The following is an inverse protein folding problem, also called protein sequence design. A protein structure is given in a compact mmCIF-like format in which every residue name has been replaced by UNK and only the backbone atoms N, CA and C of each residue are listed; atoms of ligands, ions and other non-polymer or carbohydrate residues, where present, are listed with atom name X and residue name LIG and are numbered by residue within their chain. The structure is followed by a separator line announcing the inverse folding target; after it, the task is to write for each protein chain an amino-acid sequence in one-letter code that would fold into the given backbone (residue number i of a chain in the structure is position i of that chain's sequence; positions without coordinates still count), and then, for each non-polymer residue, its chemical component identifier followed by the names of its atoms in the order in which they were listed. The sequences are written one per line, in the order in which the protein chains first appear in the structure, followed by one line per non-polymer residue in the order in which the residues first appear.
data_IF_149743288625
#
_entry.id   IF_149743288625
#
_cell.length_a   1.000
_cell.length_b   1.000
_cell.length_c   1.000
_cell.angle_alpha   90.00
_cell.angle_beta   90.00
_cell.angle_gamma   90.00
#
_symmetry.space_group_name_H-M   'P 1'
#
loop_
_entity.id
_entity.type
_entity.pdbx_description
1 polymer ?
#
# COMPACT_ATOMS: atom_id res chain seq x y z
N UNK A 1 11.24 -17.57 -1.46
CA UNK A 1 10.78 -17.90 -2.71
C UNK A 1 9.86 -19.26 -2.12
N UNK A 2 10.05 -20.24 -0.87
CA UNK A 2 9.25 -20.70 -0.69
C UNK A 2 8.09 -20.77 0.06
N UNK A 3 8.21 -19.40 1.08
CA UNK A 3 6.97 -19.07 1.45
C UNK A 3 5.76 -18.56 0.09
N UNK A 4 6.50 -17.98 -0.83
CA UNK A 4 6.14 -17.19 -2.13
C UNK A 4 4.67 -18.57 -2.62
N UNK A 5 5.45 -19.11 -2.71
CA UNK A 5 5.38 -20.70 -3.68
C UNK A 5 3.70 -20.94 -2.97
N UNK A 6 4.14 -21.08 -1.12
CA UNK A 6 3.00 -21.89 -0.95
C UNK A 6 2.00 -20.92 -0.23
N UNK A 7 2.13 -19.77 -0.10
CA UNK A 7 1.08 -18.45 0.05
C UNK A 7 0.37 -18.34 -1.57
N UNK A 8 0.57 -18.51 -2.49
CA UNK A 8 -0.03 -18.41 -4.05
C UNK A 8 -0.83 -19.67 -3.91
N UNK A 9 0.26 -20.65 -4.00
CA UNK A 9 -0.48 -22.18 -4.07
C UNK A 9 -1.78 -21.98 -3.20
N UNK A 10 -1.36 -22.14 -2.10
CA UNK A 10 -2.09 -22.04 -0.69
C UNK A 10 -3.09 -21.26 -1.00
N UNK A 11 -3.22 -20.20 -1.12
CA UNK A 11 -4.38 -19.09 -1.95
C UNK A 11 -4.98 -19.68 -2.81
N UNK A 12 -4.39 -20.22 -3.92
CA UNK A 12 -4.74 -20.44 -5.19
C UNK A 12 -5.89 -21.66 -4.95
N UNK A 13 -5.57 -22.75 -3.60
CA UNK A 13 -6.36 -23.71 -3.30
C UNK A 13 -7.63 -23.48 -2.72
N UNK A 14 -7.56 -22.60 -2.00
CA UNK A 14 -8.23 -21.96 -1.16
C UNK A 14 -9.44 -21.67 -1.50
N UNK A 15 -9.09 -20.81 -2.77
CA UNK A 15 -10.31 -19.80 -3.81
C UNK A 15 -10.82 -20.92 -4.78
N UNK A 16 -10.14 -22.15 -5.45
CA UNK A 16 -10.27 -23.08 -6.16
C UNK A 16 -11.56 -23.74 -5.52
N UNK A 17 -11.42 -25.11 -3.90
CA UNK A 17 -12.06 -25.18 -3.52
C UNK A 17 -13.24 -24.15 -2.79
N UNK A 18 -13.29 -23.16 -2.47
CA UNK A 18 -14.66 -22.13 -2.12
C UNK A 18 -15.09 -21.90 -3.19
N UNK A 19 -14.31 -21.79 -4.33
CA UNK A 19 -15.57 -21.24 -5.81
C UNK A 19 -16.12 -22.90 -6.01
N UNK A 20 -15.31 -24.07 -5.73
CA UNK A 20 -16.11 -25.32 -6.32
C UNK A 20 -17.70 -25.43 -5.30
N UNK A 21 -17.28 -24.76 -4.14
CA UNK A 21 -18.31 -25.06 -3.15
C UNK A 21 -19.52 -24.34 -4.22
N UNK A 22 -19.18 -23.20 -3.86
CA UNK A 22 -20.58 -22.03 -4.81
C UNK A 22 -21.35 -22.48 -6.27
N UNK A 23 -20.16 -23.34 -6.73
CA UNK A 23 -20.37 -24.12 -8.30
C UNK A 23 -21.15 -25.20 -8.10
N UNK A 24 -21.78 -25.45 -6.26
CA UNK A 24 -22.59 -26.73 -6.53
C UNK A 24 -22.47 -27.87 -7.12
N UNK A 25 -20.99 -28.40 -7.66
CA UNK A 25 -20.83 -29.46 -8.03
C UNK A 25 -20.40 -29.52 -9.75
N UNK A 26 -20.87 -28.23 -10.02
CA UNK A 26 -20.58 -27.91 -11.49
C UNK A 26 -18.97 -27.48 -11.84
N UNK A 27 -18.10 -27.53 -10.77
CA UNK A 27 -16.76 -26.55 -10.71
C UNK A 27 -16.57 -25.47 -10.79
N UNK A 28 -15.35 -25.05 -10.68
CA UNK A 28 -14.61 -23.74 -10.52
C UNK A 28 -15.40 -22.42 -11.28
N UNK A 29 -15.69 -23.00 -12.80
CA UNK A 29 -16.42 -21.41 -13.94
C UNK A 29 -17.62 -21.60 -13.61
N UNK A 30 -18.51 -22.60 -13.14
CA UNK A 30 -19.69 -22.81 -12.70
C UNK A 30 -19.93 -21.42 -11.07
N UNK A 31 -18.81 -21.89 -10.15
CA UNK A 31 -18.84 -20.86 -9.28
C UNK A 31 -18.61 -19.78 -9.15
N UNK A 32 -17.46 -19.10 -10.14
CA UNK A 32 -17.57 -17.90 -10.21
C UNK A 32 -18.62 -17.14 -11.11
N UNK A 33 -19.23 -17.86 -12.11
CA UNK A 33 -20.12 -17.23 -12.85
C UNK A 33 -21.71 -16.91 -11.77
N UNK A 34 -21.96 -18.08 -10.85
CA UNK A 34 -22.37 -17.91 -9.86
C UNK A 34 -22.60 -16.80 -9.06
N UNK A 35 -21.20 -16.32 -8.59
CA UNK A 35 -20.64 -15.15 -7.84
C UNK A 35 -21.24 -13.90 -8.74
N UNK A 36 -21.00 -14.27 -9.83
CA UNK A 36 -21.54 -12.67 -10.55
C UNK A 36 -22.95 -12.79 -10.44
N UNK A 37 -23.52 -13.30 -10.13
CA UNK A 37 -25.09 -13.54 -10.12
C UNK A 37 -26.02 -13.32 -9.05
N UNK A 38 -25.01 -14.10 -8.15
CA UNK A 38 -25.31 -13.52 -6.50
C UNK A 38 -25.09 -12.52 -5.84
N UNK A 39 -23.71 -12.07 -6.25
CA UNK A 39 -23.14 -10.59 -5.79
C UNK A 39 -23.03 -10.16 -6.91
N UNK A 40 -23.40 -9.24 -7.78
CA UNK A 40 -23.07 -8.62 -8.53
C UNK A 40 -22.42 -7.31 -8.06
N UNK A 41 -22.85 -6.44 -6.95
CA UNK A 41 -22.11 -5.18 -6.52
C UNK A 41 -20.91 -5.97 -6.02
N UNK A 42 -20.74 -7.07 -5.24
CA UNK A 42 -19.04 -7.04 -5.50
C UNK A 42 -18.25 -7.30 -6.32
N UNK A 43 -18.50 -6.88 -7.51
CA UNK A 43 -17.34 -6.74 -9.00
C UNK A 43 -17.86 -5.44 -9.27
N UNK A 44 -18.21 -4.27 -8.91
CA UNK A 44 -18.11 -2.96 -9.20
C UNK A 44 -16.67 -2.48 -8.91
N UNK A 45 -16.19 -1.70 -10.06
CA UNK A 45 -14.73 -1.40 -9.58
C UNK A 45 -14.97 0.29 -9.36
N UNK A 46 -15.78 0.64 -9.75
CA UNK A 46 -16.14 2.23 -9.53
C UNK A 46 -17.10 2.58 -8.95
N UNK A 47 -16.76 2.79 -7.70
CA UNK A 47 -18.23 3.35 -6.95
C UNK A 47 -18.73 4.58 -7.63
N UNK A 48 -19.98 4.84 -7.29
CA UNK A 48 -20.84 6.46 -7.48
C UNK A 48 -20.92 6.58 -5.95
N UNK A 49 -21.01 7.96 -6.13
CA UNK A 49 -20.86 8.41 -4.80
C UNK A 49 -22.37 8.07 -3.54
N UNK A 50 -23.25 7.44 -4.20
CA UNK A 50 -24.51 6.83 -2.77
C UNK A 50 -23.76 5.71 -2.44
N UNK A 51 -23.12 4.93 -2.73
CA UNK A 51 -22.45 3.54 -2.52
C UNK A 51 -21.99 3.49 -1.48
N UNK A 52 -22.11 2.88 -0.44
CA UNK A 52 -21.46 2.79 1.47
C UNK A 52 -19.89 2.85 1.08
N UNK A 53 -19.73 2.11 0.45
CA UNK A 53 -18.18 2.16 0.13
C UNK A 53 -17.24 3.23 -0.42
N UNK A 54 -18.00 4.01 -1.11
CA UNK A 54 -17.60 5.20 -1.91
C UNK A 54 -16.66 5.90 -0.60
N UNK A 55 -16.89 6.17 0.15
CA UNK A 55 -15.94 6.71 1.62
C UNK A 55 -14.63 6.13 1.89
N UNK A 56 -14.55 5.04 1.24
CA UNK A 56 -12.92 4.03 1.05
C UNK A 56 -12.20 4.07 -0.07
N UNK A 57 -13.10 4.09 -1.47
CA UNK A 57 -12.77 4.27 -2.62
C UNK A 57 -13.71 5.05 -3.33
N UNK A 58 -13.66 5.81 -3.35
CA UNK A 58 -13.93 7.12 -4.26
C UNK A 58 -13.82 6.97 -6.13
N UNK A 59 -14.73 5.95 -6.19
CA UNK A 59 -14.90 6.01 -7.63
C UNK A 59 -13.80 6.12 -8.32
N UNK A 60 -14.15 7.15 -9.42
CA UNK A 60 -12.51 7.57 -10.78
C UNK A 60 -11.43 7.76 -9.61
N UNK A 61 -11.32 8.58 -8.36
CA UNK A 61 -10.20 8.88 -7.64
C UNK A 61 -9.03 7.59 -7.52
N UNK A 62 -10.02 6.39 -7.36
CA UNK A 62 -9.01 5.04 -7.74
C UNK A 62 -8.03 5.07 -8.60
N UNK A 63 -8.41 5.36 -9.95
CA UNK A 63 -7.69 5.80 -11.32
C UNK A 63 -6.62 6.87 -11.26
N UNK A 64 -7.04 8.02 -10.67
CA UNK A 64 -6.93 9.09 -11.27
C UNK A 64 -6.33 10.04 -10.04
N UNK A 65 -7.05 9.57 -8.69
CA UNK A 65 -6.82 10.30 -7.73
C UNK A 65 -5.80 9.93 -6.71
N UNK A 66 -6.28 9.80 -5.55
CA UNK A 66 -5.38 9.79 -4.21
C UNK A 66 -4.85 8.11 -4.52
N UNK A 67 -4.98 7.64 -4.77
CA UNK A 67 -4.84 6.17 -4.73
C UNK A 67 -3.01 6.07 -5.80
N UNK A 68 -3.13 6.93 -6.72
CA UNK A 68 -1.38 7.47 -7.26
C UNK A 68 -0.59 7.53 -5.88
N UNK A 69 -1.11 8.71 -4.84
CA UNK A 69 -0.42 9.13 -3.76
C UNK A 69 -0.10 7.86 -2.77
N UNK A 70 -1.16 6.90 -2.68
CA UNK A 70 -0.59 5.63 -1.66
C UNK A 70 0.18 4.56 -2.55
N UNK A 71 0.11 4.93 -3.91
CA UNK A 71 0.78 3.94 -4.76
C UNK A 71 2.32 3.87 -4.50
N UNK A 72 2.38 5.51 -5.13
CA UNK A 72 3.73 6.08 -5.27
C UNK A 72 4.32 6.46 -3.84
N UNK A 73 4.02 6.83 -3.08
CA UNK A 73 4.12 6.62 -1.30
C UNK A 73 5.06 5.14 -1.52
N UNK A 74 4.21 4.10 -1.35
CA UNK A 74 4.75 2.61 -0.91
C UNK A 74 5.44 1.88 -2.01
N UNK A 75 5.69 1.92 -3.44
CA UNK A 75 6.47 1.49 -4.33
C UNK A 75 7.30 2.03 -4.68
N UNK A 76 7.60 3.77 -4.51
CA UNK A 76 8.58 4.37 -5.13
C UNK A 76 9.15 4.90 -4.20
N UNK A 77 8.87 4.71 -2.72
CA UNK A 77 9.61 5.66 -2.22
C UNK A 77 9.51 4.86 -0.72
N UNK A 78 8.93 3.54 -0.52
CA UNK A 78 9.34 2.63 0.27
C UNK A 78 11.01 2.01 0.64
N UNK A 79 11.38 2.33 1.97
CA UNK A 79 13.02 1.59 2.10
C UNK A 79 12.83 0.34 1.74
N UNK A 80 12.26 -0.51 2.39
CA UNK A 80 12.69 -2.16 2.55
C UNK A 80 12.22 -2.17 0.83
N UNK A 81 11.42 -1.82 -0.07
CA UNK A 81 11.54 -1.90 -1.53
C UNK A 81 11.89 -2.01 -1.89
N UNK A 82 13.01 -0.68 -2.23
CA UNK A 82 14.34 -0.01 -2.72
C UNK A 82 15.09 -0.69 -2.15
N UNK A 83 15.32 -0.98 -0.75
CA UNK A 83 16.44 -1.64 -0.45
C UNK A 83 16.82 -2.91 -1.44
N UNK A 84 15.34 -3.94 -1.26
CA UNK A 84 15.78 -4.97 -2.65
C UNK A 84 15.98 -5.06 -4.20
N UNK A 85 15.76 -3.95 -4.40
CA UNK A 85 16.22 -3.32 -5.96
C UNK A 85 17.39 -2.91 -5.80
N UNK A 86 18.30 -2.09 -4.73
CA UNK A 86 18.99 -2.18 -4.57
C UNK A 86 20.18 -3.38 -4.72
N UNK A 87 19.60 -4.35 -4.19
CA UNK A 87 20.81 -5.49 -4.25
C UNK A 87 20.37 -6.54 -4.74
N UNK A 88 19.74 -6.20 -5.89
CA UNK A 88 19.64 -6.45 -7.19
C UNK A 88 20.99 -6.48 -8.08
N UNK A 89 21.33 -7.95 -8.93
CA UNK A 89 22.59 -7.83 -9.81
C UNK A 89 23.01 -7.22 -10.68
N UNK A 90 21.52 -6.17 -11.30
CA UNK A 90 21.81 -4.69 -12.47
C UNK A 90 20.58 -4.41 -12.24
N UNK A 91 20.59 -3.62 -12.68
CA UNK A 91 19.45 -2.35 -13.06
C UNK A 91 18.43 -2.99 -14.01
N UNK A 92 18.69 -3.34 -15.47
CA UNK A 92 17.67 -4.37 -16.24
C UNK A 92 17.08 -5.28 -15.51
N UNK A 93 18.29 -6.32 -14.12
CA UNK A 93 17.50 -7.17 -13.54
C UNK A 93 16.28 -7.45 -12.59
N UNK A 94 16.36 -5.43 -11.95
CA UNK A 94 15.35 -5.22 -10.79
C UNK A 94 14.35 -4.39 -11.63
N UNK A 95 14.61 -3.97 -12.92
CA UNK A 95 13.41 -3.39 -13.72
C UNK A 95 12.32 -5.05 -14.08
N UNK A 96 13.08 -5.76 -14.71
CA UNK A 96 12.25 -6.97 -15.18
C UNK A 96 11.48 -8.29 -13.62
N UNK A 97 12.52 -7.73 -12.76
CA UNK A 97 12.00 -8.26 -11.73
C UNK A 97 10.71 -7.07 -11.04
N UNK A 98 10.96 -6.14 -11.28
CA UNK A 98 9.44 -5.41 -11.07
C UNK A 98 8.09 -5.58 -11.86
N UNK A 99 8.38 -5.50 -13.48
CA UNK A 99 7.92 -6.04 -14.31
C UNK A 99 6.82 -7.25 -13.87
N UNK A 100 7.71 -8.28 -13.27
CA UNK A 100 7.34 -9.96 -13.30
C UNK A 100 6.41 -9.57 -11.55
N UNK A 101 6.89 -8.76 -10.84
CA UNK A 101 6.30 -8.50 -9.52
C UNK A 101 4.45 -7.66 -10.07
N UNK A 102 4.69 -7.12 -11.10
CA UNK A 102 3.26 -6.32 -11.25
C UNK A 102 2.79 -7.60 -12.11
N UNK A 103 2.92 -8.02 -12.80
CA UNK A 103 2.30 -9.60 -13.59
C UNK A 103 1.69 -10.26 -12.47
N UNK A 104 2.47 -10.45 -10.98
CA UNK A 104 2.10 -11.67 -10.04
C UNK A 104 0.74 -10.42 -9.42
N UNK A 105 0.91 -9.19 -9.31
CA UNK A 105 0.04 -8.30 -8.57
C UNK A 105 -1.75 -8.46 -8.85
N UNK A 106 -1.72 -8.86 -10.40
CA UNK A 106 -2.92 -8.94 -11.59
C UNK A 106 -3.37 -10.42 -10.80
N UNK A 107 -2.84 -11.00 -9.97
CA UNK A 107 -3.47 -12.39 -9.85
C UNK A 107 -3.84 -12.48 -8.52
N UNK A 108 -3.39 -11.48 -7.60
CA UNK A 108 -3.84 -11.25 -6.36
C UNK A 108 -5.42 -10.98 -6.12
N UNK A 109 -5.83 -10.41 -6.73
CA UNK A 109 -7.67 -10.29 -6.17
C UNK A 109 -8.03 -12.03 -6.20
N UNK A 110 -7.53 -12.56 -7.12
CA UNK A 110 -7.96 -14.22 -7.39
C UNK A 110 -7.67 -14.58 -6.20
N UNK A 111 -6.73 -14.27 -5.18
CA UNK A 111 -6.34 -15.14 -4.35
C UNK A 111 -6.81 -14.82 -2.68
N UNK A 112 -6.85 -13.47 -2.85
CA UNK A 112 -7.19 -12.31 -1.56
C UNK A 112 -8.37 -11.63 -1.56
N UNK A 113 -9.27 -11.29 -3.20
CA UNK A 113 -10.15 -10.54 -2.92
C UNK A 113 -11.75 -11.57 -2.95
N UNK A 114 -11.25 -12.62 -3.68
CA UNK A 114 -12.41 -13.20 -4.51
C UNK A 114 -12.89 -14.55 -3.25
N UNK A 115 -12.08 -14.76 -2.62
CA UNK A 115 -12.24 -15.86 -1.20
C UNK A 115 -13.26 -14.71 -0.03
N UNK A 116 -12.72 -13.36 -0.36
CA UNK A 116 -13.69 -12.83 0.90
C UNK A 116 -15.38 -12.84 0.01
N UNK A 117 -15.40 -12.63 -0.84
CA UNK A 117 -16.71 -12.54 -1.91
C UNK A 117 -17.08 -14.20 -2.24
N UNK A 118 -16.89 -15.17 -2.05
CA UNK A 118 -17.34 -16.09 -1.53
C UNK A 118 -17.85 -16.45 -0.10
N UNK A 119 -16.79 -15.81 0.49
CA UNK A 119 -17.52 -15.74 2.56
C UNK A 119 -18.85 -15.25 2.54
N UNK A 120 -18.82 -14.18 1.70
CA UNK A 120 -19.91 -13.35 1.68
C UNK A 120 -20.84 -14.38 0.96
N UNK A 121 -21.51 -14.90 -0.34
CA UNK A 121 -21.95 -15.59 -0.63
C UNK A 121 -22.33 -16.84 -0.42
N UNK A 122 -21.73 -17.20 0.45
CA UNK A 122 -21.84 -18.40 1.69
C UNK A 122 -22.66 -18.28 3.07
N UNK A 123 -22.64 -16.97 3.01
CA UNK A 123 -23.21 -16.02 4.07
C UNK A 123 -22.11 -16.50 6.04
N UNK A 124 -20.95 -16.85 5.27
CA UNK A 124 -19.99 -17.12 6.67
C UNK A 124 -20.26 -16.47 8.00
N UNK A 125 -20.25 -17.57 8.75
CA UNK A 125 -20.91 -17.44 10.65
C UNK A 125 -19.01 -16.69 10.87
N UNK A 126 -19.32 -15.46 10.69
CA UNK A 126 -17.89 -14.34 11.42
C UNK A 126 -18.45 -12.98 11.29
N UNK A 127 -17.91 -12.93 12.59
CA UNK A 127 -18.12 -11.70 13.29
C UNK A 127 -17.57 -9.95 12.48
N UNK A 128 -16.44 -10.35 11.77
CA UNK A 128 -15.72 -9.29 11.28
C UNK A 128 -15.02 -9.45 9.99
N UNK A 129 -14.84 -8.72 9.52
CA UNK A 129 -14.45 -8.63 7.73
C UNK A 129 -13.46 -9.44 7.24
N UNK A 130 -12.24 -9.43 8.35
CA UNK A 130 -11.43 -9.80 8.57
C UNK A 130 -11.05 -11.25 8.92
N UNK A 131 -11.85 -12.34 8.77
CA UNK A 131 -12.40 -13.37 9.70
C UNK A 131 -12.68 -14.08 8.06
N UNK A 132 -12.92 -13.34 7.24
CA UNK A 132 -13.44 -14.56 6.24
C UNK A 132 -12.51 -15.38 5.47
N UNK A 133 -11.48 -15.06 5.24
CA UNK A 133 -10.06 -15.67 4.56
C UNK A 133 -9.84 -17.18 5.79
N UNK A 134 -9.77 -16.86 6.97
CA UNK A 134 -9.67 -18.18 8.09
C UNK A 134 -10.56 -18.93 8.34
N UNK A 135 -12.20 -18.42 7.90
CA UNK A 135 -13.07 -19.28 7.84
C UNK A 135 -13.24 -20.23 6.64
N UNK A 136 -12.89 -19.87 5.02
CA UNK A 136 -12.72 -20.25 4.04
C UNK A 136 -11.57 -21.98 4.39
N UNK A 137 -10.60 -21.66 4.97
CA UNK A 137 -9.24 -22.01 5.19
C UNK A 137 -9.82 -23.36 6.48
N UNK A 138 -10.75 -22.81 7.10
CA UNK A 138 -11.01 -24.13 8.22
C UNK A 138 -12.13 -24.61 7.71
N UNK A 139 -12.78 -24.55 6.96
CA UNK A 139 -14.25 -25.10 6.25
C UNK A 139 -14.17 -26.05 5.51
N UNK A 140 -13.52 -25.13 4.22
CA UNK A 140 -12.99 -25.66 2.76
C UNK A 140 -11.94 -26.51 2.69
N UNK A 141 -10.65 -26.31 3.37
CA UNK A 141 -9.50 -26.77 3.04
C UNK A 141 -8.78 -27.90 3.72
N UNK A 142 -8.85 -29.22 3.62
CA UNK A 142 -8.47 -30.40 4.19
C UNK A 142 -6.97 -30.32 4.89
N UNK A 143 -7.30 -30.86 5.95
CA UNK A 143 -6.33 -30.90 7.23
C UNK A 143 -4.55 -30.64 6.77
N UNK A 144 -4.24 -31.32 6.10
CA UNK A 144 -2.88 -31.40 5.55
C UNK A 144 -2.55 -29.67 5.08
N UNK A 145 -3.27 -29.17 3.65
CA UNK A 145 -2.87 -28.20 2.96
C UNK A 145 -3.31 -27.01 3.89
N UNK A 146 -4.03 -26.92 5.03
CA UNK A 146 -4.65 -26.13 6.07
C UNK A 146 -3.29 -26.19 7.14
N UNK A 147 -2.89 -26.75 7.57
CA UNK A 147 -1.62 -26.24 8.09
C UNK A 147 -0.40 -26.19 7.20
N UNK A 148 -0.70 -26.26 6.41
CA UNK A 148 0.90 -25.94 5.54
C UNK A 148 0.59 -24.19 4.74
N UNK A 149 -0.98 -23.87 5.22
CA UNK A 149 -1.10 -22.85 4.60
C UNK A 149 -1.36 -21.55 6.10
N UNK A 150 -1.44 -22.37 6.78
CA UNK A 150 -1.01 -21.72 8.23
C UNK A 150 0.07 -21.48 8.49
N UNK A 151 1.27 -22.39 8.37
CA UNK A 151 2.52 -22.13 8.26
C UNK A 151 3.28 -20.92 7.75
N UNK A 152 3.08 -21.41 6.29
CA UNK A 152 3.24 -20.31 5.20
C UNK A 152 2.65 -18.42 5.36
N UNK A 153 1.31 -18.79 6.58
CA UNK A 153 0.79 -17.18 6.88
C UNK A 153 1.86 -16.97 8.15
N UNK A 154 2.28 -17.88 9.10
CA UNK A 154 3.12 -17.28 9.97
C UNK A 154 4.58 -17.24 9.57
N UNK A 155 5.26 -17.89 8.74
CA UNK A 155 6.28 -17.52 8.21
C UNK A 155 6.09 -16.12 7.52
N UNK A 156 5.23 -16.06 6.43
CA UNK A 156 4.88 -14.37 6.02
C UNK A 156 5.02 -13.19 6.98
N UNK A 157 4.32 -13.28 8.06
CA UNK A 157 4.31 -12.28 8.65
C UNK A 157 5.45 -11.99 9.55
N UNK A 158 5.66 -13.23 10.37
CA UNK A 158 7.86 -13.00 10.55
C UNK A 158 8.43 -12.58 9.78
N UNK A 159 8.76 -12.79 8.47
CA UNK A 159 9.15 -11.97 7.70
C UNK A 159 8.84 -10.84 7.11
N UNK A 160 7.45 -10.56 7.19
CA UNK A 160 7.54 -8.90 6.35
C UNK A 160 7.38 -7.97 8.55
N UNK A 161 7.43 -8.74 9.33
CA UNK A 161 7.58 -7.96 10.51
C UNK A 161 9.58 -7.83 10.86
N UNK A 162 10.08 -8.98 10.59
CA UNK A 162 11.33 -9.01 10.61
C UNK A 162 12.39 -7.72 9.62
N UNK A 163 11.44 -7.66 8.62
CA UNK A 163 12.08 -6.39 7.23
C UNK A 163 11.57 -5.10 7.79
N UNK A 164 9.90 -4.67 8.62
CA UNK A 164 9.74 -3.51 9.19
C UNK A 164 11.36 -3.22 10.34
N UNK A 165 10.56 -4.20 11.36
CA UNK A 165 11.86 -4.19 12.36
C UNK A 165 13.27 -3.69 12.12
N UNK A 166 13.89 -4.47 10.87
CA UNK A 166 15.44 -4.02 10.37
C UNK A 166 15.33 -2.55 9.59
N UNK A 167 14.26 -2.46 8.81
CA UNK A 167 14.15 -0.85 8.27
C UNK A 167 14.30 -0.14 9.72
N UNK A 168 13.15 0.57 10.45
CA UNK A 168 12.67 1.32 11.58
C UNK A 168 14.21 0.99 12.53
N UNK A 169 15.07 -0.35 12.37
CA UNK A 169 16.68 -0.13 13.00
C UNK A 169 17.10 0.75 12.32
N UNK A 170 17.48 0.61 11.16
CA UNK A 170 18.31 1.23 10.12
C UNK A 170 18.10 2.58 9.69
N UNK A 171 16.97 3.00 9.92
CA UNK A 171 16.16 4.26 10.20
C UNK A 171 16.70 5.13 11.34
N UNK A 172 16.72 4.94 12.19
CA UNK A 172 17.46 5.33 13.71
C UNK A 172 18.57 5.49 14.06
N UNK A 173 19.36 4.29 13.69
CA UNK A 173 20.72 3.74 14.07
C UNK A 173 21.54 4.70 13.27
N UNK A 174 21.06 5.42 11.81
CA UNK A 174 22.30 5.71 11.01
C UNK A 174 21.41 6.78 10.65
N UNK A 175 20.27 7.50 10.66
CA UNK A 175 19.76 8.71 10.38
C UNK A 175 19.43 9.80 11.30
N UNK A 176 19.26 9.07 12.28
CA UNK A 176 18.77 9.64 14.26
C UNK A 176 20.36 9.59 14.85
N UNK A 177 20.85 8.55 15.24
CA UNK A 177 21.62 7.91 15.81
C UNK A 177 23.17 8.63 15.66
N UNK A 178 23.71 7.57 14.20
CA UNK A 178 25.08 8.13 14.24
C UNK A 178 24.70 9.95 13.54
N UNK A 179 23.91 10.43 13.06
CA UNK A 179 23.97 11.67 12.26
C UNK A 179 24.01 12.84 13.32
N UNK A 180 22.90 12.66 14.40
CA UNK A 180 22.87 13.87 15.54
C UNK A 180 23.13 13.54 16.94
N UNK A 181 23.25 12.02 17.28
CA UNK A 181 23.55 11.25 18.53
C UNK A 181 25.14 11.43 18.67
N UNK A 182 25.37 10.19 18.24
CA UNK A 182 26.75 9.91 18.24
C UNK A 182 28.04 9.76 16.66
N UNK A 183 27.83 10.59 16.21
CA UNK A 183 28.34 10.70 14.81
C UNK A 183 29.61 9.56 15.12
N UNK A 184 30.47 9.27 15.98
CA UNK A 184 32.09 8.53 15.74
C UNK A 184 31.39 6.69 16.65
N UNK A 185 30.13 6.82 16.04
CA UNK A 185 29.52 5.48 16.43
C UNK A 185 30.25 4.34 15.51
N UNK A 186 30.71 3.43 16.12
CA UNK A 186 31.56 2.42 15.39
C UNK A 186 30.43 1.25 14.99
N UNK A 187 30.51 0.12 13.96
CA UNK A 187 29.73 -0.55 13.10
C UNK A 187 29.03 -1.25 14.52
N UNK A 188 29.70 -1.79 15.64
CA UNK A 188 29.53 -2.55 16.58
C UNK A 188 28.63 -1.82 17.10
N UNK A 189 28.39 -0.53 17.64
CA UNK A 189 27.31 0.32 18.42
C UNK A 189 26.21 0.45 17.55
N UNK A 190 26.67 0.29 16.38
CA UNK A 190 25.14 0.78 16.11
C UNK A 190 24.41 -0.75 15.63
N UNK A 191 25.01 -1.96 15.64
CA UNK A 191 24.14 -2.95 15.76
C UNK A 191 23.66 -3.38 16.79
N UNK A 192 24.14 -2.83 17.66
CA UNK A 192 23.62 -3.08 19.14
C UNK A 192 22.39 -2.06 19.68
N UNK A 193 22.57 -0.59 19.57
CA UNK A 193 21.82 0.22 19.54
C UNK A 193 20.00 -0.32 18.91
N UNK A 194 20.78 -0.37 17.22
CA UNK A 194 19.50 -1.32 16.14
C UNK A 194 18.75 -2.44 17.16
N UNK A 195 19.38 -3.84 17.67
CA UNK A 195 18.71 -4.22 18.25
C UNK A 195 17.97 -4.33 19.53
N UNK A 196 18.32 -2.99 20.36
CA UNK A 196 17.74 -2.22 21.32
C UNK A 196 16.48 -1.26 20.72
N UNK A 197 16.20 -0.73 19.30
CA UNK A 197 15.85 0.07 18.97
C UNK A 197 14.26 -1.09 18.42
N UNK A 198 14.65 -2.17 17.77
CA UNK A 198 13.75 -3.39 17.07
C UNK A 198 13.13 -3.61 18.35
N UNK A 199 13.57 -3.52 19.47
CA UNK A 199 12.99 -4.74 20.67
C UNK A 199 11.95 -3.74 21.09
N UNK A 200 12.53 -2.36 21.15
CA UNK A 200 11.40 -1.23 21.91
C UNK A 200 9.90 -1.34 20.85
N UNK A 201 10.72 -0.86 19.61
CA UNK A 201 9.15 -0.63 18.56
C UNK A 201 8.50 -2.01 18.54
N UNK A 202 9.04 -3.67 18.43
CA UNK A 202 8.22 -4.52 18.77
C UNK A 202 7.28 -4.53 20.08
N UNK A 203 7.88 -4.36 21.17
CA UNK A 203 7.36 -4.16 22.53
C UNK A 203 5.68 -2.90 22.22
N UNK A 204 6.26 -1.80 21.71
CA UNK A 204 5.36 -0.85 21.51
C UNK A 204 4.01 -1.45 20.70
N UNK A 205 4.51 -2.22 19.73
CA UNK A 205 3.79 -3.08 18.73
C UNK A 205 2.34 -3.88 19.04
N UNK A 206 3.54 -4.82 20.33
CA UNK A 206 2.62 -5.87 21.17
C UNK A 206 1.44 -4.50 21.97
N UNK A 207 2.16 -3.67 22.79
CA UNK A 207 0.89 -3.00 23.12
C UNK A 207 -0.28 -2.48 22.73
N UNK A 208 0.41 -2.18 21.68
CA UNK A 208 -1.07 -1.60 20.56
C UNK A 208 -1.55 -2.47 19.86
N UNK A 209 -1.25 -3.52 19.28
CA UNK A 209 -2.17 -4.82 18.54
C UNK A 209 -3.77 -4.83 18.91
N UNK A 210 -3.71 -5.02 20.41
CA UNK A 210 -5.45 -5.40 20.79
C UNK A 210 -5.95 -3.87 20.42
N UNK A 211 -5.65 -2.79 21.03
CA UNK A 211 -6.37 -2.07 20.39
C UNK A 211 -7.05 -1.82 19.28
N UNK A 212 -6.11 -2.75 18.38
CA UNK A 212 -6.79 -2.36 16.84
C UNK A 212 -8.03 -3.17 16.86
N UNK A 213 -8.05 -4.41 17.89
CA UNK A 213 -9.00 -5.71 17.67
C UNK A 213 -10.70 -5.19 17.50
N UNK A 214 -10.69 -3.53 17.95
CA UNK A 214 -12.08 -3.12 17.51
C UNK A 214 -12.32 -2.46 16.39
N UNK A 215 -11.34 -2.72 15.53
CA UNK A 215 -12.12 -2.47 14.17
C UNK A 215 -11.99 -3.48 13.18
N UNK A 216 -13.11 -3.01 12.43
CA UNK A 216 -13.91 -3.73 11.21
C UNK A 216 -13.03 -4.41 9.94
N UNK A 217 -12.25 -3.56 9.92
CA UNK A 217 -11.57 -3.90 8.43
C UNK A 217 -10.13 -2.62 8.83
N UNK A 218 -8.94 -3.82 9.01
CA UNK A 218 -6.85 -3.29 9.43
C UNK A 218 -6.98 -3.28 8.37
N UNK A 219 -7.25 -3.22 7.21
CA UNK A 219 -6.47 -2.30 5.89
C UNK A 219 -7.13 -1.06 5.58
N UNK A 220 -8.19 -0.63 5.90
CA UNK A 220 -8.84 0.76 5.77
C UNK A 220 -8.09 1.58 6.86
N UNK A 221 -8.19 1.44 8.06
CA UNK A 221 -7.55 2.64 8.83
C UNK A 221 -5.79 2.68 8.68
N UNK A 222 -5.08 0.94 7.80
CA UNK A 222 -3.33 1.40 7.77
C UNK A 222 -3.70 2.37 6.71
N UNK A 223 -4.38 2.81 5.31
CA UNK A 223 -4.81 2.82 4.63
C UNK A 223 -4.83 4.80 5.13
N UNK A 224 -5.58 5.11 5.78
CA UNK A 224 -6.14 6.12 6.24
C UNK A 224 -5.19 6.98 6.92
N UNK A 225 -4.13 5.74 8.00
CA UNK A 225 -3.34 6.41 8.46
C UNK A 225 -1.77 6.90 7.50
N UNK A 226 -1.48 6.12 7.09
CA UNK A 226 -0.68 6.17 5.87
C UNK A 226 -0.91 7.37 4.98
N UNK A 227 -1.90 7.78 5.05
CA UNK A 227 -2.39 9.23 4.22
C UNK A 227 -2.23 10.07 4.69
N UNK A 228 -1.80 9.82 6.22
CA UNK A 228 -1.71 11.83 6.75
C UNK A 228 -0.03 11.80 6.11
N UNK A 229 0.90 11.18 6.02
CA UNK A 229 2.03 11.47 5.95
C UNK A 229 2.44 10.66 3.94
N UNK A 230 2.07 9.70 3.44
CA UNK A 230 2.68 9.57 1.97
C UNK A 230 2.02 11.16 1.36
N UNK A 231 1.33 11.81 1.31
CA UNK A 231 1.09 13.05 0.19
C UNK A 231 2.41 13.72 0.18
N UNK A 232 3.20 13.92 1.84
CA UNK A 232 4.38 15.00 1.77
C UNK A 232 5.72 13.94 1.48
N UNK A 233 5.19 13.10 1.90
CA UNK A 233 6.64 11.66 1.08
C UNK A 233 6.72 12.13 -0.49
N UNK A 234 5.79 12.00 -0.83
CA UNK A 234 5.42 11.73 -2.71
C UNK A 234 5.28 12.84 -3.16
N UNK A 235 5.32 14.56 -2.62
CA UNK A 235 5.63 15.46 -2.92
C UNK A 235 6.93 15.91 -2.49
N UNK A 236 7.24 15.45 -1.72
CA UNK A 236 9.27 16.02 -1.24
C UNK A 236 9.85 15.25 -2.35
N UNK A 237 9.61 13.48 -2.22
CA UNK A 237 10.82 13.50 -3.32
C UNK A 237 10.19 13.22 -4.89
N UNK A 238 8.77 13.79 -5.70
CA UNK A 238 8.23 13.88 -7.03
C UNK A 238 8.98 15.46 -7.39
N UNK A 239 9.22 15.90 -6.86
CA UNK A 239 9.64 17.74 -6.79
C UNK A 239 11.25 17.21 -6.94
N UNK A 240 11.87 16.90 -5.41
CA UNK A 240 13.09 16.49 -5.40
C UNK A 240 13.82 15.57 -6.34
N UNK A 241 13.27 15.24 -7.43
CA UNK A 241 13.87 13.91 -8.59
C UNK A 241 13.62 14.83 -9.76
N UNK A 242 12.05 15.25 -9.59
CA UNK A 242 11.84 15.39 -11.51
C UNK A 242 11.99 17.43 -11.34
N UNK A 243 12.12 18.50 -10.21
CA UNK A 243 11.99 19.51 -10.60
C UNK A 243 13.69 20.18 -9.73
N UNK A 244 13.67 20.92 -10.89
CA UNK A 244 15.33 21.36 -10.33
C UNK A 244 15.57 22.20 -9.53
N UNK A 245 13.82 23.41 -9.32
CA UNK A 245 14.02 24.39 -8.71
C UNK A 245 14.22 23.96 -7.08
N UNK A 246 13.25 22.61 -6.66
CA UNK A 246 13.00 22.23 -5.84
C UNK A 246 13.86 22.61 -4.51
N UNK A 247 13.73 23.31 -3.42
CA UNK A 247 14.67 23.58 -1.84
C UNK A 247 14.67 22.80 -0.59
N UNK A 248 15.59 22.64 -0.48
CA UNK A 248 15.35 21.90 1.18
C UNK A 248 14.03 22.79 2.12
N UNK A 249 13.98 23.96 2.09
CA UNK A 249 13.35 24.92 3.04
C UNK A 249 11.89 24.44 2.30
N UNK A 250 11.70 24.37 0.78
CA UNK A 250 10.53 24.06 0.49
C UNK A 250 10.01 22.48 1.06
N UNK A 251 11.04 21.78 0.84
CA UNK A 251 10.73 20.21 1.51
C UNK A 251 10.25 20.11 3.05
N UNK A 252 11.18 20.71 3.74
CA UNK A 252 10.88 20.79 5.13
C UNK A 252 9.60 21.29 5.47
N UNK A 253 9.03 22.17 5.08
CA UNK A 253 7.43 22.81 4.85
C UNK A 253 6.86 22.07 4.65
N UNK A 254 6.71 20.69 3.11
CA UNK A 254 5.85 20.18 3.08
C UNK A 254 5.86 19.08 3.98
N UNK A 255 6.80 18.45 4.55
CA UNK A 255 6.69 17.23 5.65
C UNK A 255 6.32 17.48 6.79
N UNK A 256 6.84 19.08 7.47
CA UNK A 256 5.70 19.48 8.38
C UNK A 256 4.10 20.11 8.47
N UNK A 257 4.12 20.31 7.18
CA UNK A 257 2.89 20.72 6.53
C UNK A 257 1.77 19.29 6.25
N UNK A 258 2.39 18.23 5.93
CA UNK A 258 1.41 16.96 5.49
C UNK A 258 0.67 16.91 6.58
N UNK A 259 1.19 16.56 7.87
CA UNK A 259 0.19 16.23 9.12
C UNK A 259 -1.09 17.22 9.47
N UNK A 260 -0.34 18.28 9.59
CA UNK A 260 -1.95 19.31 10.15
C UNK A 260 -2.30 19.55 9.30
N UNK A 261 -2.22 19.48 7.65
CA UNK A 261 -3.16 19.75 6.92
C UNK A 261 -3.88 18.35 6.65
N UNK A 262 -3.69 17.28 6.65
CA UNK A 262 -4.56 16.10 6.54
C UNK A 262 -4.99 15.55 7.64
N UNK A 263 -4.87 16.72 9.09
CA UNK A 263 -5.66 16.26 10.21
C UNK A 263 -7.15 17.31 9.60
N UNK A 264 -6.96 19.21 8.99
CA UNK A 264 -7.47 19.71 9.00
C UNK A 264 -8.60 18.88 8.32
N UNK A 265 -8.04 18.50 7.12
CA UNK A 265 -8.70 18.35 6.03
C UNK A 265 -9.95 17.26 6.51
N UNK A 266 -9.28 15.75 7.69
CA UNK A 266 -10.01 15.08 8.19
C UNK A 266 -10.94 15.92 8.94
N UNK A 267 -10.41 16.62 9.87
CA UNK A 267 -11.53 17.67 11.01
C UNK A 267 -12.66 18.14 9.85
N UNK A 268 -12.41 18.83 8.87
CA UNK A 268 -13.41 19.45 8.24
C UNK A 268 -14.34 18.36 7.31
N UNK A 269 -13.72 16.98 6.91
CA UNK A 269 -14.76 16.09 6.77
C UNK A 269 -15.25 15.54 7.24
N UNK A 270 -15.02 15.03 8.83
CA UNK A 270 -15.83 14.46 9.94
C UNK A 270 -16.48 15.14 10.66
N UNK A 271 -16.00 16.30 10.93
CA UNK A 271 -16.67 17.67 11.97
C UNK A 271 -16.06 17.24 13.22
N UNK A 272 -16.34 17.45 14.49
CA UNK A 272 -16.23 16.98 15.93
C UNK A 272 -17.50 17.12 16.67
N UNK A 273 -17.88 15.95 16.75
CA UNK A 273 -19.34 15.95 17.45
C UNK A 273 -18.76 16.45 19.13
N UNK A 274 -17.96 16.56 19.93
CA UNK A 274 -17.32 16.46 21.07
C UNK A 274 -17.52 18.05 21.30
N UNK A 275 -16.85 18.69 19.95
CA UNK A 275 -16.56 20.23 19.96
C UNK A 275 -17.74 21.14 19.57
N UNK A 276 -18.66 20.53 19.10
CA UNK A 276 -20.61 20.65 18.69
C UNK A 276 -19.92 21.21 16.85
N UNK A 277 -18.98 20.50 16.34
CA UNK A 277 -18.94 21.36 14.98
C UNK A 277 -19.26 20.58 13.84
N UNK A 278 -20.30 20.40 12.98
CA UNK A 278 -20.58 19.71 11.73
C UNK A 278 -19.69 19.62 10.87
N UNK A 279 -19.65 18.57 9.95
CA UNK A 279 -18.91 18.29 8.66
C UNK A 279 -18.97 19.23 7.85
N UNK A 280 -17.85 20.24 7.15
CA UNK A 280 -18.18 21.00 6.42
C UNK A 280 -18.00 20.79 4.79
N UNK A 281 -17.32 19.31 4.83
CA UNK A 281 -17.22 19.00 3.69
C UNK A 281 -17.59 17.26 3.24
N UNK A 282 -17.73 16.72 2.14
CA UNK A 282 -17.61 15.21 2.49
C UNK A 282 -16.20 14.96 1.54
N UNK A 283 -15.31 14.69 2.30
CA UNK A 283 -14.13 14.55 1.22
C UNK A 283 -13.83 12.80 2.12
N UNK A 284 -13.82 11.42 0.97
CA UNK A 284 -12.96 10.23 1.44
C UNK A 284 -11.61 10.74 1.53
N UNK A 285 -10.90 9.39 2.06
CA UNK A 285 -9.59 9.68 2.73
C UNK A 285 -8.54 9.36 1.40
N UNK A 286 -9.04 8.90 0.70
CA UNK A 286 -7.97 9.10 -0.77
C UNK A 286 -7.80 10.47 -1.10
N UNK A 287 -9.45 11.39 -1.60
CA UNK A 287 -9.30 11.94 -1.89
C UNK A 287 -8.27 13.16 -0.70
N UNK A 288 -9.13 13.05 -0.19
CA UNK A 288 -7.94 13.98 0.93
C UNK A 288 -6.26 13.47 0.60
N UNK A 289 -6.09 12.35 0.70
CA UNK A 289 -4.55 12.50 0.13
C UNK A 289 -3.96 12.96 -1.43
N UNK A 290 -4.50 12.99 -2.10
CA UNK A 290 -4.65 13.29 -3.35
C UNK A 290 -4.31 15.20 -3.03
N UNK A 291 -5.38 15.61 -2.36
CA UNK A 291 -5.51 16.97 -2.41
C UNK A 291 -4.80 18.26 -1.15
N UNK A 292 -4.33 17.03 -0.66
CA UNK A 292 -2.65 17.60 0.43
C UNK A 292 -1.91 17.54 -0.52
N UNK A 293 -1.22 16.04 -1.20
CA UNK A 293 -0.48 16.21 -1.72
C UNK A 293 0.01 17.48 -3.29
N UNK A 294 -1.09 17.86 -3.66
CA UNK A 294 -1.54 18.90 -4.48
C UNK A 294 -0.77 20.41 -3.77
N UNK A 295 -1.65 20.46 -2.48
CA UNK A 295 -1.16 21.68 -1.72
C UNK A 295 0.44 21.46 -1.17
N UNK A 296 0.38 20.56 -1.32
CA UNK A 296 2.17 20.60 -0.06
C UNK A 296 3.15 20.87 -1.74
N UNK A 297 2.76 20.54 -2.84
CA UNK A 297 3.21 20.66 -3.98
C UNK A 297 3.60 22.19 -4.58
N UNK A 298 2.05 23.05 -4.64
CA UNK A 298 1.91 24.27 -3.85
C UNK A 298 3.09 24.89 -3.60
N UNK A 299 2.85 24.63 -1.86
CA UNK A 299 3.90 24.87 -1.36
C UNK A 299 5.25 24.85 -1.17
N UNK A 300 5.38 23.54 -1.88
CA UNK A 300 6.89 23.81 -2.27
C UNK A 300 7.50 24.81 -3.16
N UNK A 301 6.31 24.41 -4.40
CA UNK A 301 7.12 25.47 -5.54
C UNK A 301 6.88 26.65 -5.19
N UNK A 302 6.06 27.38 -4.77
CA UNK A 302 6.23 28.95 -4.24
C UNK A 302 7.69 29.12 -3.39
N UNK A 303 7.54 28.43 -2.52
CA UNK A 303 8.44 28.62 -1.52
C UNK A 303 10.14 28.62 -2.32
N UNK A 304 10.03 27.47 -3.45
CA UNK A 304 11.52 27.18 -3.82
C UNK A 304 11.56 28.58 -5.03
N UNK A 305 10.39 28.93 -5.53
CA UNK A 305 10.34 30.45 -6.59
C UNK A 305 10.55 31.23 -5.84
N UNK A 306 10.81 31.50 -4.16
CA UNK A 306 10.71 32.66 -3.66
C UNK A 306 12.41 32.65 -3.44
N UNK A 307 12.84 31.56 -2.94
CA UNK A 307 14.12 31.39 -1.99
C UNK A 307 14.71 31.46 -3.65
N UNK A 308 15.08 30.96 -4.72
CA UNK A 308 16.14 30.57 -5.55
C UNK A 308 16.16 31.60 -6.52
N UNK A 309 14.85 32.87 -6.54
CA UNK A 309 14.13 33.16 -7.60
C UNK A 309 14.27 32.83 -8.99
N UNK A 310 13.85 31.69 -8.93
CA UNK A 310 13.65 30.69 -10.02
C UNK A 310 14.55 30.40 -11.22
N UNK A 311 15.77 30.37 -9.97
CA UNK A 311 17.35 29.59 -10.66
C UNK A 311 17.11 28.55 -10.09
N UNK A 312 17.40 27.51 -10.86
CA UNK A 312 17.54 26.09 -10.41
C UNK A 312 18.41 25.87 -9.55
N UNK A 313 18.29 24.72 -8.33
CA UNK A 313 19.18 24.41 -7.04
C UNK A 313 20.13 23.85 -7.38
N UNK A 314 21.70 24.24 -6.93
CA UNK A 314 23.36 23.29 -6.88
C UNK A 314 22.98 21.92 -6.87
N UNK A 315 21.80 21.61 -6.26
CA UNK A 315 21.79 19.99 -5.48
C UNK A 315 21.07 19.48 -6.80
N UNK A 316 20.47 20.08 -7.27
CA UNK A 316 19.37 19.24 -8.17
C UNK A 316 19.87 18.27 -8.63
N UNK A 317 19.18 17.25 -8.95
CA UNK A 317 19.18 15.97 -9.69
C UNK A 317 19.02 15.96 -11.55
N UNK A 318 19.66 15.98 -12.32
CA UNK A 318 19.72 16.08 -13.28
C UNK A 318 19.54 14.76 -14.25
N UNK A 319 17.80 15.39 -14.54
CA UNK A 319 17.52 14.07 -15.41
C UNK A 319 18.17 14.21 -16.46
N UNK A 320 18.63 13.12 -17.29
CA UNK A 320 19.92 12.92 -18.82
C UNK A 320 19.17 12.01 -19.18
N UNK A 321 19.20 12.32 -20.83
CA UNK A 321 18.71 11.52 -21.85
C UNK A 321 18.76 9.87 -21.47
N UNK A 322 17.96 9.54 -21.45
CA UNK A 322 18.47 8.15 -21.60
C UNK A 322 18.19 6.82 -19.70
N UNK A 323 18.27 7.78 -18.89
CA UNK A 323 18.53 7.60 -17.89
C UNK A 323 17.30 6.37 -17.30
N UNK A 324 15.95 6.71 -17.97
CA UNK A 324 14.99 5.52 -18.24
C UNK A 324 14.81 4.81 -18.91
N UNK A 325 15.79 4.69 -19.90
CA UNK A 325 15.66 3.76 -20.79
C UNK A 325 15.45 2.26 -20.07
N UNK A 326 14.68 1.27 -20.73
CA UNK A 326 13.87 0.21 -20.14
C UNK A 326 14.29 -0.91 -21.51
N UNK A 327 14.66 -2.32 -20.95
CA UNK A 327 14.81 -3.02 -22.16
C UNK A 327 13.58 -3.36 -22.95
N UNK A 328 13.68 -4.46 -24.19
CA UNK A 328 12.39 -4.60 -24.69
C UNK A 328 11.65 -6.01 -23.90
N UNK A 329 12.10 -6.25 -22.90
CA UNK A 329 11.53 -7.51 -22.10
C UNK A 329 10.13 -6.57 -21.22
N UNK A 330 10.89 -5.75 -20.66
CA UNK A 330 10.29 -4.67 -19.32
C UNK A 330 9.08 -4.48 -20.20
N UNK A 331 9.20 -3.46 -21.31
CA UNK A 331 8.29 -2.82 -22.16
C UNK A 331 7.50 -3.28 -22.22
N UNK A 332 7.25 -4.98 -22.99
CA UNK A 332 6.17 -6.03 -23.15
C UNK A 332 5.45 -6.38 -22.18
N UNK A 333 6.53 -6.25 -21.05
CA UNK A 333 5.77 -6.82 -19.56
C UNK A 333 4.92 -5.83 -19.41
N UNK A 334 5.19 -4.65 -19.34
CA UNK A 334 4.39 -3.47 -19.16
C UNK A 334 3.55 -2.97 -19.58
N UNK A 335 3.54 -3.23 -21.09
CA UNK A 335 1.68 -3.11 -21.55
C UNK A 335 1.20 -4.06 -21.70
N UNK A 336 1.86 -5.60 -21.40
CA UNK A 336 0.81 -6.70 -21.28
C UNK A 336 0.21 -6.33 -20.00
N UNK A 337 0.67 -6.20 -19.14
CA UNK A 337 -0.27 -5.77 -17.46
C UNK A 337 -1.05 -4.51 -17.54
N UNK A 338 -0.50 -3.68 -18.22
CA UNK A 338 -1.86 -2.21 -18.64
C UNK A 338 -2.76 -2.72 -18.88
N UNK A 339 -2.57 -3.69 -20.37
CA UNK A 339 -3.93 -3.72 -21.06
C UNK A 339 -4.80 -4.82 -20.56
N UNK A 340 -4.31 -5.37 -19.41
CA UNK A 340 -5.15 -6.90 -19.10
C UNK A 340 -5.85 -5.99 -17.74
N UNK A 341 -4.92 -4.98 -16.80
CA UNK A 341 -5.94 -3.70 -15.98
C UNK A 341 -6.83 -3.24 -16.60
N UNK A 342 -6.37 -2.45 -17.88
CA UNK A 342 -7.16 -1.81 -18.58
C UNK A 342 -8.66 -2.68 -19.25
N UNK A 343 -8.62 -4.33 -19.83
CA UNK A 343 -9.84 -4.79 -19.96
C UNK A 343 -10.39 -5.26 -18.35
N UNK A 344 -9.79 -5.14 -17.63
CA UNK A 344 -10.68 -5.78 -16.43
C UNK A 344 -11.53 -4.39 -15.76
N UNK A 345 -10.73 -3.61 -15.88
CA UNK A 345 -11.73 -1.86 -15.42
C UNK A 345 -12.65 -1.64 -16.16
N UNK A 346 -12.69 -1.90 -17.86
CA UNK A 346 -13.64 -2.08 -18.94
C UNK A 346 -14.70 -2.45 -18.87
N UNK A 347 -14.33 -4.05 -18.56
CA UNK A 347 -15.39 -5.20 -17.72
C UNK A 347 -16.48 -5.29 -16.78
N UNK A 348 -15.68 -4.51 -16.09
CA UNK A 348 -15.87 -4.29 -14.70
C UNK A 348 -16.59 -2.70 -14.19
N UNK A 349 -16.88 -1.52 -14.90
CA UNK A 349 -16.91 -0.91 -14.65
C UNK A 349 -18.08 -0.30 -13.92
N UNK A 350 -19.06 -0.92 -14.54
CA UNK A 350 -20.71 0.24 -13.26
C UNK A 350 -20.69 -0.75 -12.26
#
# INVERSE_FOLDING_TARGET
MVQVVFLIGGGLLTTYLALSEVGEGQGVVAGFSNLLDRAPEKFVMIFDSSHPAYSYLPGISVLIGGMWIANLSYWGFNQYIIQRALAAKSLSEAQRGLAFAAFLKVLMPLIVVVPGIVAFVLQADISKSDEAYPWLLNNFVFTGAKGLAFAALIAAVVSSLSSMTNSTSTIFTIDIFRSFIRPEATERSLVFVGRIVSAVALTIAVLVAPQLAALDQAFQFIQEFTGFISPGIVAIFALGLFWRKATANGALWAAILSIPLSFLFKFLSEGNEAMGIAPVMNLPFLDRMGLVFLILCAVMIIISLIENRGQDNPKSIRVEKGLFYTDPVFNMAALAVSAIVAVLYILFWN
#
